data_IF_618923461986
#
_entry.id   IF_618923461986
#
_cell.length_a   1.000
_cell.length_b   1.000
_cell.length_c   1.000
_cell.angle_alpha   90.00
_cell.angle_beta   90.00
_cell.angle_gamma   90.00
#
_symmetry.space_group_name_H-M   'P 1'
#
loop_
_entity.id
_entity.type
_entity.pdbx_description
1 polymer ?
#
# COMPACT_ATOMS: atom_id res chain seq x y z
N UNK A 1 53.20 12.43 -72.36
CA UNK A 1 51.61 12.05 -72.46
C UNK A 1 51.80 10.97 -70.91
N UNK A 2 51.75 11.56 -69.94
CA UNK A 2 51.35 11.04 -68.57
C UNK A 2 50.39 11.79 -67.91
N UNK A 3 49.90 12.90 -67.81
CA UNK A 3 48.95 13.18 -67.09
C UNK A 3 46.84 12.78 -67.94
N UNK A 4 46.92 12.31 -68.70
CA UNK A 4 45.46 11.88 -68.83
C UNK A 4 44.72 10.03 -68.52
N UNK A 5 46.49 9.51 -68.39
CA UNK A 5 46.07 7.81 -67.99
C UNK A 5 45.46 7.79 -66.01
N UNK A 6 46.13 8.90 -65.50
CA UNK A 6 45.61 8.69 -64.37
C UNK A 6 44.62 9.54 -63.64
N UNK A 7 43.80 10.17 -64.74
CA UNK A 7 42.84 11.10 -64.20
C UNK A 7 41.39 10.02 -64.85
N UNK A 8 41.97 8.86 -65.80
CA UNK A 8 40.44 7.89 -65.86
C UNK A 8 40.75 6.96 -64.36
N UNK A 9 41.86 6.60 -63.72
CA UNK A 9 41.76 5.71 -62.92
C UNK A 9 41.40 6.37 -61.89
N UNK A 10 41.59 7.36 -61.61
CA UNK A 10 40.83 7.98 -60.38
C UNK A 10 39.03 8.41 -60.24
N UNK A 11 38.70 8.29 -60.79
CA UNK A 11 37.02 8.78 -61.69
C UNK A 11 36.53 7.07 -61.23
N UNK A 12 37.00 6.01 -61.49
CA UNK A 12 36.70 4.44 -61.41
C UNK A 12 36.73 4.09 -59.69
N UNK A 13 37.73 4.25 -59.45
CA UNK A 13 37.76 4.06 -57.54
C UNK A 13 37.02 5.32 -56.87
N UNK A 14 36.61 6.71 -57.65
CA UNK A 14 35.71 7.30 -56.77
C UNK A 14 34.37 6.44 -56.83
N UNK A 15 33.75 6.07 -57.81
CA UNK A 15 32.31 5.79 -58.10
C UNK A 15 32.14 4.65 -57.64
N UNK A 16 33.31 3.36 -57.50
CA UNK A 16 33.16 2.04 -56.73
C UNK A 16 32.80 2.59 -55.04
N UNK A 17 33.70 3.76 -54.67
CA UNK A 17 33.48 3.99 -52.89
C UNK A 17 32.07 4.51 -52.81
N UNK A 18 31.50 5.33 -53.78
CA UNK A 18 30.48 5.93 -53.51
C UNK A 18 29.40 5.11 -53.35
N UNK A 19 29.20 3.61 -54.50
CA UNK A 19 28.27 2.30 -54.32
C UNK A 19 29.03 1.24 -53.31
N UNK A 20 29.53 1.41 -52.57
CA UNK A 20 29.92 1.08 -51.26
C UNK A 20 29.02 1.42 -50.36
N UNK A 21 29.10 2.85 -50.49
CA UNK A 21 28.20 3.80 -48.92
C UNK A 21 27.06 3.94 -49.10
N UNK A 22 26.50 3.77 -50.53
CA UNK A 22 25.13 3.14 -50.34
C UNK A 22 24.79 2.10 -50.39
N UNK A 23 25.09 0.98 -50.31
CA UNK A 23 25.23 -0.38 -49.75
C UNK A 23 25.85 -0.61 -48.78
N UNK A 24 26.39 -0.15 -47.88
CA UNK A 24 26.45 -0.56 -46.59
C UNK A 24 25.83 0.57 -45.12
N UNK A 25 24.22 0.52 -45.91
CA UNK A 25 23.87 1.51 -44.93
C UNK A 25 22.37 0.79 -43.97
N UNK A 26 22.41 -0.55 -45.35
CA UNK A 26 20.94 -1.60 -45.24
C UNK A 26 20.89 -2.76 -43.88
N UNK A 27 22.09 -1.73 -42.99
CA UNK A 27 21.93 -3.45 -41.92
C UNK A 27 22.32 -2.30 -40.71
N UNK A 28 21.95 -1.46 -40.24
CA UNK A 28 21.32 -0.82 -38.91
C UNK A 28 19.75 -1.18 -38.64
N UNK A 29 19.81 -2.42 -38.21
CA UNK A 29 18.55 -2.90 -37.60
C UNK A 29 18.41 -2.13 -36.55
N UNK A 30 17.03 -1.04 -37.23
CA UNK A 30 16.16 -0.49 -36.26
C UNK A 30 15.67 -1.30 -35.29
N UNK A 31 16.05 -2.10 -34.80
CA UNK A 31 15.80 -2.84 -33.46
C UNK A 31 15.25 -1.28 -32.68
N UNK A 32 13.83 -1.38 -33.05
CA UNK A 32 13.40 -0.65 -31.87
C UNK A 32 13.61 -0.95 -30.38
N UNK A 33 14.19 -0.51 -29.82
CA UNK A 33 14.72 -0.80 -28.27
C UNK A 33 13.08 -0.84 -27.85
N UNK A 34 12.56 -1.98 -27.83
CA UNK A 34 11.67 -2.01 -26.40
C UNK A 34 11.82 -1.29 -25.56
N UNK A 35 11.19 -0.42 -25.32
CA UNK A 35 11.24 0.78 -24.18
C UNK A 35 10.70 -0.76 -23.29
N UNK A 36 11.89 -1.29 -22.96
CA UNK A 36 11.40 -2.62 -22.14
C UNK A 36 10.21 -2.37 -20.55
N UNK A 37 9.81 -2.81 -19.95
CA UNK A 37 8.79 -2.86 -19.26
C UNK A 37 10.38 -2.44 -17.93
N UNK A 38 10.08 -1.36 -17.39
CA UNK A 38 11.30 -1.11 -16.61
C UNK A 38 10.78 -1.07 -15.10
N UNK A 39 11.75 -1.30 -14.67
CA UNK A 39 10.60 -1.77 -12.78
C UNK A 39 12.12 -0.52 -11.97
N UNK A 40 11.72 0.22 -11.34
CA UNK A 40 12.69 1.75 -10.74
C UNK A 40 12.63 1.58 -9.32
N UNK A 41 14.05 1.47 -8.71
CA UNK A 41 13.73 1.32 -7.18
C UNK A 41 14.44 2.97 -7.30
N UNK A 42 13.49 3.43 -6.17
CA UNK A 42 13.96 4.71 -5.70
C UNK A 42 14.60 4.90 -4.01
N UNK A 43 14.91 4.89 -3.92
CA UNK A 43 15.86 5.00 -2.01
C UNK A 43 15.48 6.10 -1.47
N UNK A 44 14.44 5.93 0.03
CA UNK A 44 14.14 6.77 0.87
C UNK A 44 15.36 7.35 1.66
N UNK A 45 16.22 6.32 2.04
CA UNK A 45 17.31 6.23 2.85
C UNK A 45 17.51 4.83 3.79
N UNK A 46 18.64 5.29 4.80
CA UNK A 46 19.48 4.04 5.21
C UNK A 46 19.88 2.88 4.25
N UNK A 47 20.52 1.71 4.81
CA UNK A 47 20.96 0.62 4.31
C UNK A 47 20.04 0.03 3.10
N UNK A 48 20.22 0.04 1.87
CA UNK A 48 19.37 -0.64 0.97
C UNK A 48 20.29 -1.63 -0.12
N UNK A 49 20.07 -2.69 -0.04
CA UNK A 49 20.89 -3.96 -0.88
C UNK A 49 20.01 -4.01 -2.19
N UNK A 50 20.63 -4.88 -3.07
CA UNK A 50 19.86 -5.26 -4.29
C UNK A 50 21.08 -6.48 -4.90
N UNK A 51 20.36 -7.99 -4.97
CA UNK A 51 21.00 -9.12 -5.85
C UNK A 51 20.26 -8.92 -7.02
N UNK A 52 21.44 -9.16 -7.79
CA UNK A 52 20.24 -9.40 -9.63
C UNK A 52 20.69 -10.61 -9.62
N UNK A 53 19.61 -11.55 -10.09
CA UNK A 53 19.37 -12.65 -10.53
C UNK A 53 20.34 -13.90 -9.35
N UNK A 54 21.27 -14.59 -9.74
CA UNK A 54 21.82 -15.47 -8.36
C UNK A 54 23.52 -14.78 -8.04
N UNK A 55 23.41 -13.29 -8.23
CA UNK A 55 24.17 -12.64 -7.55
C UNK A 55 24.48 -12.73 -6.47
N UNK A 56 25.15 -11.66 -5.76
CA UNK A 56 25.44 -10.89 -3.82
C UNK A 56 24.39 -9.91 -3.87
N UNK A 57 24.55 -9.84 -2.61
CA UNK A 57 23.42 -8.31 -2.25
C UNK A 57 24.80 -7.57 -2.08
N UNK A 58 24.75 -6.29 -3.28
CA UNK A 58 25.28 -5.49 -2.87
C UNK A 58 24.48 -4.08 -2.74
N UNK A 59 25.10 -2.64 -2.34
CA UNK A 59 24.26 -1.47 -1.96
C UNK A 59 23.50 -1.09 -3.29
N UNK A 60 22.44 -0.57 -2.51
CA UNK A 60 21.77 -0.40 -4.18
C UNK A 60 21.72 1.00 -4.50
N UNK A 61 21.68 1.45 -5.72
CA UNK A 61 21.99 2.90 -6.45
C UNK A 61 20.47 3.39 -6.14
N UNK A 62 20.09 4.95 -6.29
CA UNK A 62 19.10 5.29 -6.21
C UNK A 62 18.74 5.56 -7.96
N UNK A 63 17.00 5.15 -8.44
CA UNK A 63 16.87 5.19 -9.81
C UNK A 63 17.71 3.87 -10.09
N UNK A 64 17.39 2.73 -9.74
CA UNK A 64 18.16 1.21 -10.15
C UNK A 64 17.20 0.46 -11.05
N UNK A 65 17.55 0.09 -11.76
CA UNK A 65 16.22 -0.29 -12.66
C UNK A 65 16.70 -2.33 -12.31
N UNK A 66 15.27 -2.60 -12.01
CA UNK A 66 14.97 -4.14 -11.13
C UNK A 66 14.50 -4.99 -12.24
N UNK A 67 15.12 -5.92 -12.59
CA UNK A 67 14.11 -7.16 -13.53
C UNK A 67 13.63 -8.71 -12.37
N UNK A 68 12.90 -9.28 -13.61
CA UNK A 68 12.05 -10.19 -12.74
C UNK A 68 13.69 -11.24 -12.29
N UNK A 69 13.79 -11.93 -11.29
CA UNK A 69 14.49 -12.38 -10.69
C UNK A 69 15.84 -12.16 -9.58
N UNK A 70 15.84 -10.48 -9.68
CA UNK A 70 16.33 -9.78 -8.58
C UNK A 70 15.61 -9.53 -7.56
N UNK A 71 16.41 -9.22 -6.13
CA UNK A 71 16.01 -9.13 -4.97
C UNK A 71 16.14 -7.49 -4.42
N UNK A 72 15.16 -7.50 -3.11
CA UNK A 72 15.36 -6.23 -2.57
C UNK A 72 15.66 -6.36 -1.29
N UNK A 73 16.67 -5.97 -0.28
CA UNK A 73 17.13 -6.14 0.87
C UNK A 73 17.10 -5.10 1.69
N UNK A 74 16.09 -4.46 2.64
CA UNK A 74 16.06 -2.97 3.85
C UNK A 74 16.76 -3.79 4.84
N UNK A 75 17.81 -2.59 5.57
CA UNK A 75 18.16 -2.62 6.79
C UNK A 75 17.31 -2.25 7.44
N UNK A 76 18.07 -1.98 8.62
CA UNK A 76 16.96 -1.55 10.07
C UNK A 76 16.89 -0.04 10.03
N UNK A 77 17.30 0.96 9.00
CA UNK A 77 17.03 1.92 9.09
C UNK A 77 16.88 2.47 7.01
N UNK A 78 16.77 1.18 6.68
CA UNK A 78 16.97 1.07 5.28
C UNK A 78 14.99 1.10 4.57
N UNK A 79 14.66 2.05 4.03
CA UNK A 79 13.83 2.71 2.81
C UNK A 79 13.58 2.53 1.36
N UNK A 80 12.92 2.14 0.70
CA UNK A 80 13.09 2.27 -0.71
C UNK A 80 11.43 2.28 -1.37
N UNK A 81 11.24 2.68 -2.52
CA UNK A 81 10.03 2.49 -3.48
C UNK A 81 10.33 1.75 -4.64
N UNK A 82 9.44 1.10 -4.74
CA UNK A 82 9.92 -0.57 -6.71
C UNK A 82 8.75 0.03 -7.09
N UNK A 83 8.84 0.81 -8.31
CA UNK A 83 7.92 1.35 -8.83
C UNK A 83 7.74 0.62 -10.36
N UNK A 84 6.80 -0.07 -10.34
CA UNK A 84 6.17 -1.34 -11.88
C UNK A 84 6.25 -0.15 -12.75
N UNK A 85 6.64 -0.94 -14.51
CA UNK A 85 6.50 -0.40 -15.50
C UNK A 85 4.97 0.33 -15.40
N UNK A 86 4.07 -0.01 -14.98
CA UNK A 86 2.83 -0.31 -15.25
C UNK A 86 1.99 0.80 -14.27
N UNK A 87 2.95 1.46 -13.33
CA UNK A 87 2.13 2.35 -12.04
C UNK A 87 2.31 1.88 -11.04
N UNK A 88 2.43 0.80 -10.92
CA UNK A 88 1.93 0.52 -9.33
C UNK A 88 3.38 0.49 -9.01
N UNK A 89 3.13 0.57 -7.31
CA UNK A 89 4.58 0.82 -6.08
C UNK A 89 3.95 -0.06 -5.13
N UNK A 90 5.05 -0.31 -4.66
CA UNK A 90 5.91 -1.09 -3.60
C UNK A 90 6.42 -0.03 -2.32
N UNK A 91 5.95 0.01 -1.37
CA UNK A 91 6.89 0.71 -0.54
C UNK A 91 7.41 -0.26 0.85
N UNK A 92 9.02 -0.24 0.56
CA UNK A 92 9.74 -1.13 1.32
C UNK A 92 10.47 -0.79 2.44
N UNK A 93 9.44 -1.30 3.64
CA UNK A 93 10.14 -0.90 5.18
C UNK A 93 11.04 -1.53 6.28
N UNK A 94 11.79 -0.99 7.03
CA UNK A 94 13.02 -1.58 7.37
C UNK A 94 12.71 -3.19 7.97
N UNK A 95 14.15 -3.25 7.70
CA UNK A 95 14.10 -5.19 7.77
C UNK A 95 12.95 -5.85 7.01
N UNK A 96 12.75 -5.69 5.60
CA UNK A 96 12.17 -6.35 4.16
C UNK A 96 13.39 -7.25 3.34
N UNK A 97 13.01 -8.20 2.90
CA UNK A 97 12.78 -8.50 1.58
C UNK A 97 12.06 -9.19 0.82
N UNK A 98 12.07 -8.59 -0.45
CA UNK A 98 11.40 -8.78 -1.56
C UNK A 98 11.80 -9.58 -2.92
N UNK A 99 11.55 -10.24 -3.35
CA UNK A 99 11.91 -10.90 -4.98
C UNK A 99 10.98 -10.59 -6.08
N UNK A 100 11.39 -9.91 -7.08
CA UNK A 100 10.40 -9.90 -8.12
C UNK A 100 10.13 -11.21 -8.31
N UNK A 101 9.36 -11.73 -9.00
CA UNK A 101 9.51 -12.99 -9.39
C UNK A 101 8.69 -13.49 -11.32
N UNK A 102 8.26 -12.32 -11.23
CA UNK A 102 7.54 -11.79 -12.49
C UNK A 102 7.23 -10.64 -12.96
N UNK A 103 7.74 -9.85 -13.95
CA UNK A 103 7.43 -8.49 -13.99
C UNK A 103 7.36 -8.54 -15.80
N UNK A 104 5.94 -7.98 -16.14
CA UNK A 104 6.00 -8.31 -17.52
C UNK A 104 4.58 -7.87 -18.30
N UNK A 105 4.61 -7.37 -19.06
CA UNK A 105 3.40 -6.75 -20.60
C UNK A 105 3.16 -7.95 -21.16
N UNK A 106 2.57 -8.56 -21.65
CA UNK A 106 1.72 -8.67 -22.75
C UNK A 106 1.61 -8.15 -23.71
N UNK A 107 1.52 -8.74 -25.08
CA UNK A 107 1.28 -8.10 -26.68
C UNK A 107 -0.33 -7.44 -26.51
N UNK A 108 -1.23 -7.95 -25.70
CA UNK A 108 -2.31 -7.84 -25.45
C UNK A 108 -3.18 -6.63 -24.40
N UNK A 109 -2.03 -6.19 -23.66
CA UNK A 109 -2.02 -5.38 -23.02
C UNK A 109 -2.36 -6.28 -21.26
N UNK A 110 -2.24 -7.52 -21.28
CA UNK A 110 -2.00 -8.02 -19.71
C UNK A 110 -0.95 -7.57 -19.29
N UNK A 111 -0.59 -7.29 -17.69
CA UNK A 111 -0.18 -7.21 -17.34
C UNK A 111 0.83 -8.22 -15.97
N UNK A 112 1.47 -9.18 -15.91
CA UNK A 112 1.76 -9.65 -14.89
C UNK A 112 2.92 -9.85 -13.99
N UNK A 113 2.33 -9.24 -12.53
CA UNK A 113 3.27 -8.82 -11.73
C UNK A 113 3.49 -9.88 -10.22
N UNK A 114 4.10 -10.31 -10.04
CA UNK A 114 4.47 -11.45 -9.23
C UNK A 114 5.47 -11.29 -8.11
N UNK A 115 5.38 -11.39 -6.75
CA UNK A 115 7.07 -11.09 -6.02
C UNK A 115 6.57 -12.29 -5.02
N UNK A 116 7.76 -12.24 -4.22
CA UNK A 116 7.43 -13.20 -3.02
C UNK A 116 8.83 -12.57 -1.60
N UNK A 117 7.69 -12.31 -1.18
CA UNK A 117 8.41 -11.50 0.32
C UNK A 117 8.49 -12.47 1.43
N UNK A 118 9.80 -12.10 1.61
CA UNK A 118 10.26 -13.61 2.51
C UNK A 118 10.18 -13.29 4.40
N UNK A 119 10.41 -11.84 4.44
CA UNK A 119 9.82 -11.08 5.75
C UNK A 119 10.02 -9.77 5.49
N UNK A 120 9.25 -8.93 6.51
CA UNK A 120 9.15 -8.02 6.61
C UNK A 120 7.76 -6.66 6.42
N UNK A 121 7.78 -5.93 5.77
CA UNK A 121 6.89 -5.38 5.66
C UNK A 121 6.72 -4.07 4.51
N UNK A 122 5.95 -4.41 3.78
CA UNK A 122 5.63 -3.64 1.86
C UNK A 122 3.95 -3.30 2.50
N UNK A 123 4.12 -1.59 1.91
CA UNK A 123 3.04 -1.05 1.61
C UNK A 123 2.75 -1.09 -0.30
N UNK A 124 1.77 -1.43 -0.17
CA UNK A 124 1.18 -1.64 -2.22
C UNK A 124 -0.13 -0.54 -2.84
N UNK A 125 0.23 0.57 -3.41
CA UNK A 125 -0.60 1.04 -4.25
C UNK A 125 -0.67 0.49 -5.73
N UNK A 126 -1.21 -0.08 -6.14
CA UNK A 126 -1.48 -1.02 -7.19
C UNK A 126 -2.84 -0.41 -7.92
N UNK A 127 -2.01 -0.12 -9.10
CA UNK A 127 -3.20 0.38 -10.55
C UNK A 127 -4.44 -0.65 -10.64
N UNK A 128 -5.51 -0.04 -10.86
CA UNK A 128 -6.55 -0.51 -11.08
C UNK A 128 -6.39 -1.33 -12.25
N UNK A 129 -6.14 -2.57 -12.78
CA UNK A 129 -6.10 -3.80 -13.71
C UNK A 129 -7.72 -3.83 -13.91
N UNK A 130 -7.37 -3.50 -15.57
CA UNK A 130 -8.54 -3.57 -16.34
C UNK A 130 -9.03 -4.25 -17.02
N UNK A 131 -7.65 -5.15 -17.28
CA UNK A 131 -7.97 -6.63 -18.19
C UNK A 131 -7.87 -7.88 -17.39
N UNK A 132 -8.14 -8.64 -18.18
CA UNK A 132 -9.22 -9.75 -17.18
C UNK A 132 -7.95 -11.25 -16.91
N UNK A 133 -6.88 -10.60 -18.23
CA UNK A 133 -5.63 -11.67 -17.90
C UNK A 133 -4.45 -11.34 -17.05
N UNK A 134 -4.53 -9.98 -16.33
CA UNK A 134 -3.76 -9.13 -15.72
C UNK A 134 -3.63 -9.66 -14.32
N UNK A 135 -2.92 -9.74 -13.53
CA UNK A 135 -2.34 -10.41 -12.47
C UNK A 135 -1.90 -9.32 -11.47
N UNK A 136 -1.76 -9.33 -10.30
CA UNK A 136 -0.69 -9.04 -9.15
C UNK A 136 -0.73 -9.79 -8.21
N UNK A 137 0.38 -10.22 -7.54
CA UNK A 137 0.48 -11.35 -6.56
C UNK A 137 1.73 -10.81 -5.52
N UNK A 138 1.24 -11.02 -4.05
CA UNK A 138 2.65 -11.10 -3.10
C UNK A 138 2.45 -12.78 -2.74
N UNK A 139 3.55 -13.22 -2.57
CA UNK A 139 3.71 -14.53 -2.09
C UNK A 139 4.03 -14.60 -0.81
N UNK A 140 3.78 -14.91 0.36
CA UNK A 140 4.85 -15.04 1.34
C UNK A 140 4.27 -16.23 1.63
N UNK A 141 5.43 -16.56 3.23
CA UNK A 141 5.49 -18.24 3.56
C UNK A 141 3.74 -18.76 3.79
N UNK A 142 3.30 -17.92 4.85
CA UNK A 142 1.60 -18.19 5.34
C UNK A 142 0.65 -18.31 4.19
N UNK A 143 0.62 -17.27 3.15
CA UNK A 143 -0.30 -16.88 2.27
C UNK A 143 0.28 -16.21 0.84
N UNK A 144 -0.54 -16.31 -0.37
CA UNK A 144 -0.67 -15.88 -1.65
C UNK A 144 -1.87 -14.54 -1.31
N UNK A 145 -1.29 -13.31 -1.26
CA UNK A 145 -2.56 -12.23 -1.41
C UNK A 145 -2.66 -11.60 -3.65
N UNK A 146 -3.89 -12.21 -3.74
CA UNK A 146 -3.87 -11.62 -5.42
C UNK A 146 -4.98 -10.53 -5.08
N UNK A 147 -4.77 -9.93 -6.04
CA UNK A 147 -5.02 -8.42 -5.94
C UNK A 147 -5.40 -7.94 -7.42
N UNK A 148 -6.43 -6.77 -7.11
CA UNK A 148 -6.88 -6.09 -8.36
C UNK A 148 -7.24 -4.70 -8.08
N UNK A 149 -6.44 -3.82 -8.33
CA UNK A 149 -6.71 -2.38 -8.07
C UNK A 149 -7.08 -2.05 -6.50
N UNK A 150 -6.06 -2.10 -5.87
CA UNK A 150 -6.13 -2.04 -4.15
C UNK A 150 -4.83 -1.28 -3.28
N UNK A 151 -5.12 -0.53 -2.19
CA UNK A 151 -4.16 -0.44 -1.41
C UNK A 151 -4.48 -0.83 -0.62
N UNK A 152 -3.20 -1.54 0.16
CA UNK A 152 -3.06 -2.68 1.22
C UNK A 152 -1.22 -3.04 1.42
N UNK A 153 -1.16 -3.50 2.98
CA UNK A 153 -0.31 -3.70 3.31
C UNK A 153 0.37 -5.30 3.96
N UNK A 154 1.15 -5.74 3.43
CA UNK A 154 1.58 -7.09 3.69
C UNK A 154 2.83 -6.85 4.89
N UNK A 155 2.56 -7.62 6.24
CA UNK A 155 3.78 -7.67 6.65
C UNK A 155 3.86 -9.39 7.57
N UNK A 156 5.04 -9.88 7.09
CA UNK A 156 5.40 -11.17 7.19
C UNK A 156 6.57 -11.28 8.12
N UNK A 157 6.22 -12.80 8.96
CA UNK A 157 7.28 -13.04 9.22
C UNK A 157 7.70 -14.13 9.29
N UNK A 158 8.62 -15.36 10.28
CA UNK A 158 8.71 -16.67 10.05
C UNK A 158 7.11 -17.35 10.48
N UNK A 159 6.70 -16.83 11.07
CA UNK A 159 5.51 -17.30 11.73
C UNK A 159 4.26 -17.17 11.10
N UNK A 160 3.86 -16.12 10.39
CA UNK A 160 2.54 -15.18 10.04
C UNK A 160 2.80 -14.28 9.10
N UNK A 161 1.78 -14.12 8.21
CA UNK A 161 1.47 -12.78 7.86
C UNK A 161 0.56 -12.39 7.76
N UNK A 162 0.40 -11.51 7.93
CA UNK A 162 -0.70 -9.98 8.28
C UNK A 162 -0.77 -9.24 6.82
N UNK A 163 -2.19 -9.43 6.04
CA UNK A 163 -2.66 -8.68 5.10
C UNK A 163 -3.83 -7.17 5.65
N UNK A 164 -3.39 -6.42 5.40
CA UNK A 164 -4.57 -5.33 5.98
C UNK A 164 -5.04 -4.51 4.61
N UNK A 165 -6.02 -4.35 4.22
CA UNK A 165 -6.54 -3.42 3.35
C UNK A 165 -7.52 -2.19 3.85
N UNK A 166 -6.99 -0.85 3.00
CA UNK A 166 -7.39 0.09 3.32
C UNK A 166 -8.40 0.30 1.88
N UNK A 167 -7.82 0.23 0.72
CA UNK A 167 -8.89 0.15 -0.37
C UNK A 167 -9.26 -1.19 -1.45
N UNK A 168 -10.22 -0.67 -2.51
CA UNK A 168 -10.75 -2.23 -2.60
C UNK A 168 -10.86 -3.47 -1.99
N UNK A 169 -9.87 -4.93 -2.68
CA UNK A 169 -10.25 -6.06 -1.92
C UNK A 169 -8.85 -7.04 -2.51
N UNK A 170 -8.50 -7.45 -0.85
CA UNK A 170 -6.95 -8.66 -1.49
C UNK A 170 -7.70 -9.71 -1.37
N UNK A 171 -7.76 -10.92 -2.13
CA UNK A 171 -7.93 -11.97 -2.19
C UNK A 171 -5.98 -12.68 -1.37
N UNK A 172 -6.49 -13.49 -0.21
CA UNK A 172 -5.60 -14.12 0.53
C UNK A 172 -6.11 -15.22 0.53
N UNK A 173 -5.26 -15.87 -0.65
CA UNK A 173 -4.75 -17.89 -0.82
C UNK A 173 -4.02 -18.33 -0.38
N UNK A 174 -4.97 -19.30 1.36
CA UNK A 174 -4.35 -19.93 2.03
C UNK A 174 -4.38 -21.39 2.24
N UNK A 175 -3.62 -22.25 1.84
CA UNK A 175 -3.60 -23.59 2.13
C UNK A 175 -3.86 -24.25 3.29
N UNK A 176 -4.92 -25.03 3.51
CA UNK A 176 -5.56 -25.45 4.65
C UNK A 176 -5.14 -26.80 4.43
N UNK A 177 -4.18 -27.35 6.00
CA UNK A 177 -3.76 -28.28 6.36
C UNK A 177 -4.84 -29.26 6.48
N UNK A 178 -6.13 -29.01 6.77
CA UNK A 178 -7.32 -30.00 7.93
C UNK A 178 -7.83 -30.32 6.51
N UNK A 179 -8.02 -29.77 4.85
CA UNK A 179 -8.59 -30.23 3.95
C UNK A 179 -7.86 -30.80 3.05
N UNK A 180 -6.62 -31.37 3.80
CA UNK A 180 -5.90 -31.99 2.34
C UNK A 180 -5.04 -31.02 1.81
N UNK A 181 -4.22 -29.74 2.15
CA UNK A 181 -3.81 -28.73 1.56
C UNK A 181 -4.87 -27.75 0.25
N UNK A 182 -5.97 -28.18 0.48
CA UNK A 182 -6.75 -27.24 -0.50
C UNK A 182 -6.64 -25.89 -0.18
N UNK A 183 -6.39 -24.99 -1.11
CA UNK A 183 -6.28 -23.81 -1.58
C UNK A 183 -8.03 -23.01 -0.99
N UNK A 184 -8.07 -22.41 -0.02
CA UNK A 184 -9.32 -21.48 0.63
C UNK A 184 -8.73 -20.00 0.54
N UNK A 185 -10.17 -19.44 -0.47
CA UNK A 185 -9.74 -17.89 -0.66
C UNK A 185 -10.37 -17.21 0.38
N UNK A 186 -9.83 -16.21 1.15
CA UNK A 186 -10.16 -15.44 2.32
C UNK A 186 -10.37 -13.97 1.78
N UNK A 187 -11.32 -13.26 1.08
CA UNK A 187 -11.43 -12.02 1.02
C UNK A 187 -10.76 -11.01 2.01
N UNK A 188 -9.82 -10.12 1.84
CA UNK A 188 -9.52 -9.07 2.58
C UNK A 188 -10.47 -7.95 2.11
N UNK A 189 -11.16 -7.36 2.48
CA UNK A 189 -11.89 -5.92 2.42
C UNK A 189 -11.32 -4.97 2.66
N UNK A 190 -11.48 -3.43 1.94
CA UNK A 190 -11.13 -2.17 2.73
C UNK A 190 -11.91 -2.35 4.21
N UNK A 191 -10.76 -1.69 4.87
CA UNK A 191 -11.42 -1.31 6.76
C UNK A 191 -11.12 -3.00 7.41
N UNK A 192 -10.53 -3.93 6.98
CA UNK A 192 -10.21 -5.24 7.44
C UNK A 192 -9.04 -5.10 7.68
N UNK A 193 -8.75 -6.67 8.19
CA UNK A 193 -7.53 -7.15 8.36
C UNK A 193 -7.28 -8.83 8.02
N UNK A 194 -6.73 -9.95 7.74
CA UNK A 194 -6.68 -11.00 8.11
C UNK A 194 -4.77 -11.46 8.43
N UNK A 195 -4.73 -12.17 9.26
CA UNK A 195 -3.66 -12.93 9.68
C UNK A 195 -3.59 -14.03 10.00
N UNK A 196 -2.78 -14.57 9.15
CA UNK A 196 -2.75 -16.43 8.53
C UNK A 196 -1.31 -16.62 9.34
N UNK A 197 -1.41 -17.54 10.19
CA UNK A 197 -0.34 -18.56 10.96
C UNK A 197 -0.18 -19.51 9.82
N UNK A 198 1.41 -19.11 9.90
CA UNK A 198 1.67 -20.78 8.88
C UNK A 198 1.65 -21.75 9.20
N UNK A 199 1.01 -22.72 8.30
CA UNK A 199 0.36 -24.06 8.42
C UNK A 199 -0.23 -24.29 9.22
N UNK A 200 -1.26 -23.19 10.03
CA UNK A 200 -2.41 -23.34 10.32
C UNK A 200 -3.92 -23.06 9.71
N UNK A 201 -5.09 -23.99 9.62
CA UNK A 201 -5.88 -23.39 8.98
C UNK A 201 -6.30 -21.89 8.65
N UNK A 202 -7.11 -21.38 7.29
CA UNK A 202 -7.64 -20.32 7.28
C UNK A 202 -8.20 -19.37 8.24
N UNK A 203 -7.65 -18.43 8.81
CA UNK A 203 -8.09 -17.67 9.78
C UNK A 203 -9.27 -16.46 9.18
N UNK A 204 -10.10 -15.80 9.48
CA UNK A 204 -11.26 -15.38 9.61
C UNK A 204 -10.51 -14.01 8.92
N UNK A 205 -11.24 -12.99 8.51
CA UNK A 205 -10.79 -11.64 8.74
C UNK A 205 -11.42 -10.79 9.94
N UNK A 206 -11.08 -9.70 10.22
CA UNK A 206 -12.08 -8.89 11.18
C UNK A 206 -11.62 -7.29 10.71
N UNK A 207 -12.15 -6.78 11.59
CA UNK A 207 -12.18 -4.90 11.26
C UNK A 207 -10.64 -4.63 11.41
N UNK A 208 -9.96 -3.68 10.72
CA UNK A 208 -9.00 -3.24 10.68
C UNK A 208 -8.69 -2.19 12.18
N UNK A 209 -7.86 -2.37 12.70
CA UNK A 209 -7.56 -1.28 14.40
C UNK A 209 -7.54 -0.08 13.94
N UNK A 210 -8.31 0.94 14.68
CA UNK A 210 -8.61 1.76 14.51
C UNK A 210 -6.74 2.66 14.82
N UNK A 211 -6.41 3.53 13.84
CA UNK A 211 -5.01 4.09 14.11
C UNK A 211 -4.71 4.94 16.02
N UNK A 212 -3.78 4.80 16.55
CA UNK A 212 -3.49 5.26 17.59
C UNK A 212 -3.13 6.63 17.56
N UNK A 213 -2.85 6.99 16.49
CA UNK A 213 -2.27 8.40 16.53
C UNK A 213 -3.00 9.03 15.36
N UNK A 214 -3.85 10.13 15.14
CA UNK A 214 -3.99 10.02 13.73
C UNK A 214 -3.77 11.95 13.53
N UNK A 215 -3.02 12.41 12.64
CA UNK A 215 -2.71 13.63 12.19
C UNK A 215 -3.22 14.00 10.71
N UNK A 216 -4.08 15.44 11.22
CA UNK A 216 -5.13 16.03 9.72
C UNK A 216 -4.31 17.31 9.30
N UNK A 217 -3.31 17.79 8.38
CA UNK A 217 -3.07 18.62 8.27
C UNK A 217 -4.30 18.98 6.74
N UNK A 218 -4.56 20.57 7.45
CA UNK A 218 -5.99 21.21 6.38
C UNK A 218 -4.47 22.19 5.85
N UNK A 219 -4.54 22.54 5.03
CA UNK A 219 -3.37 23.86 3.92
C UNK A 219 -4.30 24.45 2.83
N UNK A 220 -4.19 25.79 3.42
CA UNK A 220 -5.65 26.17 2.03
C UNK A 220 -4.60 26.96 0.77
N UNK A 221 -3.98 25.85 0.29
CA UNK A 221 -3.29 25.52 -1.00
C UNK A 221 -3.87 24.73 -2.16
N UNK A 222 -3.82 25.54 -3.49
CA UNK A 222 -3.82 24.48 -4.47
C UNK A 222 -3.20 23.46 -4.87
N UNK A 223 -1.63 22.81 -4.02
CA UNK A 223 -0.64 22.50 -4.01
C UNK A 223 0.00 22.18 -2.72
N UNK A 224 0.18 21.08 -1.98
CA UNK A 224 1.19 21.00 -1.01
C UNK A 224 1.71 19.89 -0.78
N UNK A 225 2.72 19.70 -0.13
CA UNK A 225 3.25 18.00 0.17
C UNK A 225 3.72 18.11 1.60
N UNK A 226 3.05 17.82 2.59
CA UNK A 226 3.05 17.26 3.76
C UNK A 226 4.08 16.08 3.96
N UNK A 227 5.55 16.39 4.65
CA UNK A 227 6.77 15.39 4.86
C UNK A 227 6.26 14.93 6.01
N UNK A 228 6.59 13.81 6.20
CA UNK A 228 6.25 13.31 7.55
C UNK A 228 7.40 13.09 8.71
N UNK A 229 8.00 12.47 9.85
CA UNK A 229 9.58 12.21 10.27
C UNK A 229 10.24 11.42 9.70
N UNK A 230 9.73 10.71 8.83
CA UNK A 230 10.85 9.36 7.45
C UNK A 230 11.17 9.98 6.25
N UNK A 231 10.41 11.04 5.91
CA UNK A 231 10.26 11.83 4.72
C UNK A 231 9.41 11.48 3.31
N UNK A 232 8.61 10.78 4.13
CA UNK A 232 7.35 10.36 3.15
C UNK A 232 6.38 11.64 2.91
N UNK A 233 6.27 12.09 1.51
CA UNK A 233 5.61 12.97 1.12
C UNK A 233 3.99 12.25 0.82
N UNK A 234 3.30 13.38 1.29
CA UNK A 234 1.84 13.46 1.10
C UNK A 234 0.82 14.77 0.49
N UNK A 235 0.07 14.71 -0.47
CA UNK A 235 -0.72 15.64 -0.81
C UNK A 235 -0.87 15.75 -2.38
N UNK A 236 -0.52 17.09 -2.52
CA UNK A 236 -0.64 17.52 -4.13
C UNK A 236 0.76 18.07 -4.72
N UNK A 237 1.32 17.59 -5.82
CA UNK A 237 2.21 18.13 -6.51
C UNK A 237 1.83 19.22 -7.46
N UNK A 238 3.29 19.74 -7.79
CA UNK A 238 2.86 21.25 -8.86
C UNK A 238 1.75 20.71 -10.33
N UNK A 239 2.12 20.00 -10.28
CA UNK A 239 1.27 19.46 -11.33
C UNK A 239 0.17 18.80 -11.34
N UNK A 240 -0.59 19.17 -9.95
CA UNK A 240 -1.54 18.24 -9.73
C UNK A 240 -1.78 16.91 -9.33
N UNK A 241 -0.71 15.96 -9.47
CA UNK A 241 -0.55 14.83 -8.87
C UNK A 241 -0.53 14.35 -7.64
N UNK A 242 -1.72 13.61 -7.42
CA UNK A 242 -2.06 13.25 -5.47
C UNK A 242 -0.77 11.73 -5.24
N UNK A 243 -0.11 12.00 -4.37
CA UNK A 243 0.92 12.02 -3.47
C UNK A 243 0.51 11.04 -2.33
N UNK A 244 0.71 9.56 -1.38
CA UNK A 244 0.57 8.97 -0.36
C UNK A 244 1.78 8.35 -0.16
N UNK A 245 2.76 9.07 0.32
CA UNK A 245 3.74 7.99 0.58
C UNK A 245 3.70 7.52 2.06
N UNK A 246 2.77 7.40 3.10
CA UNK A 246 2.86 7.48 4.12
C UNK A 246 1.69 6.45 4.25
N UNK A 247 2.06 4.61 4.67
CA UNK A 247 0.90 4.12 4.30
C UNK A 247 -0.68 4.29 5.15
N UNK A 248 -1.85 4.14 4.36
CA UNK A 248 -2.86 4.40 4.86
C UNK A 248 -3.33 5.96 4.99
N UNK A 249 -2.12 7.01 4.14
CA UNK A 249 -2.29 8.26 4.43
C UNK A 249 -3.55 8.56 3.89
N UNK A 250 -4.35 9.49 3.63
CA UNK A 250 -5.33 9.97 2.73
C UNK A 250 -5.64 11.03 2.15
N UNK A 251 -5.19 12.24 0.77
CA UNK A 251 -5.44 13.28 0.65
C UNK A 251 -6.64 13.61 -0.28
N UNK A 252 -7.06 14.62 0.30
CA UNK A 252 -8.94 14.82 -0.20
C UNK A 252 -8.50 15.86 -0.59
N UNK A 253 -8.80 17.59 -1.55
CA UNK A 253 -9.22 18.11 -1.86
C UNK A 253 -10.42 18.94 -1.56
N UNK A 254 -10.71 19.81 -0.48
CA UNK A 254 -12.09 20.02 -0.25
C UNK A 254 -12.00 21.49 -0.31
N UNK A 255 -12.98 21.56 -1.63
CA UNK A 255 -12.60 23.04 -2.09
C UNK A 255 -11.42 24.06 -2.25
N UNK A 256 -10.87 25.07 -2.13
CA UNK A 256 -9.63 25.63 -2.19
C UNK A 256 -8.67 24.73 -0.89
N UNK A 257 -8.82 23.90 -0.29
CA UNK A 257 -8.11 23.01 0.88
C UNK A 257 -8.01 22.08 0.35
N UNK A 258 -6.08 21.51 0.84
CA UNK A 258 -6.24 20.66 0.80
C UNK A 258 -5.79 19.63 2.32
N UNK A 259 -7.12 18.54 2.38
CA UNK A 259 -6.84 18.06 3.75
C UNK A 259 -6.06 16.71 3.89
N UNK A 260 -4.94 16.62 4.50
CA UNK A 260 -3.78 15.20 4.69
C UNK A 260 -4.24 14.48 5.56
N UNK A 261 -4.65 13.06 5.83
CA UNK A 261 -4.64 12.31 6.96
C UNK A 261 -3.42 11.62 7.25
N UNK A 262 -2.62 11.64 8.13
CA UNK A 262 -1.56 10.54 8.42
C UNK A 262 -1.80 9.84 9.43
N UNK A 263 -2.04 8.69 9.75
CA UNK A 263 -2.61 7.52 10.66
C UNK A 263 -0.94 7.11 10.95
N UNK A 264 -1.05 6.70 12.46
CA UNK A 264 0.01 5.66 12.78
C UNK A 264 1.53 6.43 12.69
N UNK A 265 1.45 8.25 12.63
CA UNK A 265 2.60 8.77 12.56
C UNK A 265 3.47 8.68 13.71
N UNK A 266 4.91 8.59 13.45
CA UNK A 266 6.04 8.63 14.60
C UNK A 266 5.96 9.86 14.94
N UNK A 267 6.71 9.68 16.29
CA UNK A 267 7.42 10.89 16.32
C UNK A 267 8.45 11.57 15.86
N UNK A 268 8.40 12.99 15.70
CA UNK A 268 9.42 13.90 15.02
C UNK A 268 8.70 14.67 14.28
N UNK A 269 9.53 15.58 13.66
CA UNK A 269 9.23 16.71 12.82
C UNK A 269 8.67 16.46 11.41
N UNK A 270 7.63 17.04 11.35
CA UNK A 270 6.62 17.35 10.11
C UNK A 270 6.77 18.36 9.57
N UNK A 271 6.84 18.13 7.94
CA UNK A 271 7.44 19.31 7.26
C UNK A 271 5.98 19.75 6.34
N UNK A 272 5.51 20.81 6.02
CA UNK A 272 4.14 21.30 4.91
C UNK A 272 4.86 22.12 3.79
N UNK A 273 5.22 21.58 3.09
CA UNK A 273 5.89 22.57 1.34
C UNK A 273 4.70 23.09 1.30
N UNK A 274 4.80 24.20 0.89
CA UNK A 274 3.18 24.78 0.45
C UNK A 274 3.40 25.01 -0.98
N UNK A 275 2.70 25.33 -1.99
CA UNK A 275 2.78 25.90 -3.20
C UNK A 275 2.24 26.99 -3.62
N UNK A 276 1.79 27.28 -4.35
CA UNK A 276 0.99 28.56 -5.02
C UNK A 276 -0.63 28.30 -4.57
N UNK A 277 -1.00 29.01 -3.71
CA UNK A 277 -2.07 29.45 -3.24
C UNK A 277 -3.31 30.01 -4.63
N UNK A 278 -4.32 29.53 -4.68
CA UNK A 278 -5.18 29.47 -5.32
C UNK A 278 -6.02 31.33 -5.24
N UNK A 279 -5.36 32.17 -5.32
CA UNK A 279 -5.59 33.47 -4.92
C UNK A 279 -4.51 34.83 -5.02
N UNK A 280 -4.65 35.32 -4.29
CA UNK A 280 -4.06 36.56 -4.00
C UNK A 280 -2.52 36.13 -3.37
N UNK A 281 -0.99 36.40 -4.17
CA UNK A 281 -0.23 36.04 -4.05
C UNK A 281 0.82 36.32 -3.15
N UNK A 282 0.15 37.19 -2.30
CA UNK A 282 1.07 37.77 -0.90
C UNK A 282 0.10 37.63 0.27
N UNK A 283 -0.35 36.80 0.35
CA UNK A 283 -1.41 36.43 1.98
C UNK A 283 -0.58 35.63 2.51
N UNK A 284 -0.49 35.47 3.51
CA UNK A 284 0.13 34.52 4.48
C UNK A 284 -0.93 32.90 3.58
N UNK A 285 -0.24 31.32 3.94
CA UNK A 285 -1.17 30.50 3.82
C UNK A 285 -1.39 29.84 5.54
N UNK A 286 -2.45 29.95 5.56
CA UNK A 286 -2.97 29.27 6.67
C UNK A 286 -2.79 27.38 7.34
N UNK A 287 -1.60 26.77 7.75
CA UNK A 287 -1.88 25.36 8.09
C UNK A 287 -1.76 25.00 9.15
N UNK A 288 -3.30 24.21 9.32
CA UNK A 288 -4.07 23.84 10.96
C UNK A 288 -3.39 21.84 10.30
N UNK A 289 -3.14 21.80 11.73
CA UNK A 289 -2.59 20.86 11.96
C UNK A 289 -3.20 20.06 13.36
N UNK A 290 -4.16 19.19 13.36
CA UNK A 290 -4.81 18.43 14.21
C UNK A 290 -4.37 17.43 14.73
N UNK A 291 -3.50 16.95 15.71
CA UNK A 291 -2.88 15.48 16.87
C UNK A 291 -4.21 15.04 17.27
N UNK A 292 -4.88 13.31 16.67
CA UNK A 292 -5.73 12.96 17.51
C UNK A 292 -4.81 12.19 18.01
N UNK A 293 -4.97 11.51 19.72
CA UNK A 293 -4.16 10.20 19.85
C UNK A 293 -4.82 9.57 21.34
N UNK A 294 -5.66 8.63 20.60
CA UNK A 294 -6.37 7.48 21.21
C UNK A 294 -7.59 8.58 21.73
N UNK A 295 -7.84 9.37 21.01
CA UNK A 295 -9.50 9.88 21.35
C UNK A 295 -9.13 10.89 21.87
N UNK A 296 -8.31 11.61 22.02
CA UNK A 296 -7.19 13.10 22.58
C UNK A 296 -7.44 13.61 21.35
N UNK A 297 -7.72 14.99 20.96
CA UNK A 297 -7.51 15.64 20.09
C UNK A 297 -6.76 16.96 20.95
N UNK A 298 -5.94 17.81 20.20
CA UNK A 298 -4.91 18.61 19.96
C UNK A 298 -4.88 19.14 18.92
N UNK A 299 -5.09 20.91 18.95
CA UNK A 299 -4.78 21.87 17.58
C UNK A 299 -3.87 22.81 17.29
N UNK A 300 -3.48 22.39 16.63
CA UNK A 300 -2.01 23.71 16.25
C UNK A 300 -2.31 24.23 14.90
N UNK A 301 -2.40 25.90 15.18
CA UNK A 301 -2.09 26.22 13.96
C UNK A 301 -0.80 26.91 13.57
N UNK A 302 -0.17 26.68 12.63
CA UNK A 302 0.84 27.53 11.78
C UNK A 302 0.56 28.45 10.54
N UNK A 303 1.05 29.39 10.34
CA UNK A 303 1.04 30.19 9.06
C UNK A 303 2.76 30.43 8.70
N UNK A 304 2.45 30.06 6.91
CA UNK A 304 3.75 30.47 6.35
C UNK A 304 3.32 31.35 5.15
N UNK A 305 4.50 31.85 4.64
CA UNK A 305 4.28 32.73 4.01
C UNK A 305 4.27 32.38 2.44
N UNK A 306 3.88 32.78 1.48
CA UNK A 306 3.06 32.66 0.18
C UNK A 306 4.14 32.95 -0.78
N UNK A 307 4.93 33.91 0.21
CA UNK A 307 5.81 34.88 -0.81
C UNK A 307 7.65 34.72 -0.22
N UNK A 308 8.78 33.98 -1.12
CA UNK A 308 10.01 34.20 -0.99
C UNK A 308 10.68 32.82 -0.89
N UNK A 309 12.21 32.13 -0.34
CA UNK A 309 12.41 31.20 -0.23
C UNK A 309 12.12 30.21 0.75
N UNK A 310 11.61 30.57 1.69
CA UNK A 310 10.76 29.76 3.00
C UNK A 310 9.42 29.41 2.80
N UNK A 311 8.87 28.44 1.73
CA UNK A 311 7.27 28.30 1.52
C UNK A 311 6.64 27.14 2.71
N UNK A 312 7.60 26.97 3.69
CA UNK A 312 7.46 25.28 4.25
C UNK A 312 7.06 25.88 6.16
N UNK A 313 6.05 25.49 6.25
CA UNK A 313 5.86 25.11 7.42
C UNK A 313 6.12 24.00 9.00
N UNK A 314 6.94 23.98 9.92
CA UNK A 314 6.67 22.55 10.86
C UNK A 314 6.34 22.56 11.47
N UNK A 315 6.26 21.36 12.00
CA UNK A 315 5.75 20.74 13.08
C UNK A 315 6.04 19.84 13.69
N UNK A 316 6.87 20.19 15.09
CA UNK A 316 7.10 18.70 15.98
C UNK A 316 6.10 17.93 16.33
N UNK A 317 6.20 16.89 16.39
CA UNK A 317 5.07 16.15 17.68
C UNK A 317 5.97 15.28 18.45
N UNK A 318 5.94 14.93 19.59
CA UNK A 318 6.46 14.02 20.42
C UNK A 318 5.47 13.69 21.48
N UNK A 319 5.54 11.81 21.84
CA UNK A 319 4.43 11.46 22.86
C UNK A 319 5.21 11.51 23.98
N UNK A 320 4.68 12.07 25.08
CA UNK A 320 4.52 12.52 26.21
C UNK A 320 4.91 10.81 27.49
N UNK A 321 5.49 10.75 28.39
CA UNK A 321 5.66 9.85 29.42
C UNK A 321 4.09 9.40 29.55
N UNK A 322 3.30 10.12 29.64
CA UNK A 322 2.13 9.16 30.08
C UNK A 322 0.94 8.67 28.75
N UNK A 323 1.85 9.15 27.46
CA UNK A 323 1.19 8.93 26.55
C UNK A 323 -0.06 9.91 25.64
N UNK A 324 -0.06 11.22 26.34
CA UNK A 324 -0.34 12.12 25.51
C UNK A 324 0.50 13.21 24.74
N UNK A 325 0.09 13.91 23.70
CA UNK A 325 0.84 14.33 23.17
C UNK A 325 1.50 15.69 23.12
N UNK A 326 2.80 16.24 22.88
CA UNK A 326 3.35 17.38 22.79
C UNK A 326 3.55 18.29 21.50
N UNK A 327 3.17 18.82 20.87
CA UNK A 327 3.39 19.78 20.08
C UNK A 327 3.89 21.18 20.01
N UNK A 328 5.17 21.23 19.23
CA UNK A 328 5.26 22.38 19.01
C UNK A 328 5.49 23.35 17.38
N UNK A 329 4.96 24.41 17.49
CA UNK A 329 4.94 24.92 15.81
C UNK A 329 6.66 25.27 15.90
N UNK A 330 7.75 25.22 14.77
CA UNK A 330 9.24 25.05 14.51
C UNK A 330 9.18 26.39 14.23
N UNK A 331 10.52 27.50 14.71
CA UNK A 331 10.74 28.66 14.42
C UNK A 331 11.40 28.91 12.95
N UNK A 332 11.38 29.88 12.68
CA UNK A 332 11.68 30.12 10.83
C UNK A 332 13.24 29.42 11.40
N UNK A 333 14.38 29.87 12.09
CA UNK A 333 15.85 28.88 11.98
C UNK A 333 15.90 27.53 12.17
N UNK A 334 14.93 27.09 12.22
CA UNK A 334 14.72 25.77 12.82
C UNK A 334 13.55 24.99 11.27
N UNK A 335 13.44 25.60 10.27
CA UNK A 335 12.78 25.39 9.10
C UNK A 335 13.50 24.91 8.53
N UNK A 336 15.23 25.20 8.34
CA UNK A 336 15.58 24.60 7.56
C UNK A 336 16.29 23.40 7.46
N UNK A 337 16.12 23.01 8.66
CA UNK A 337 16.48 21.26 9.02
C UNK A 337 15.46 20.67 8.97
N UNK A 338 14.29 20.72 8.41
CA UNK A 338 12.85 19.98 7.89
C UNK A 338 13.00 18.51 6.82
N UNK A 339 12.06 17.95 7.51
CA UNK A 339 12.14 16.70 6.05
C UNK A 339 11.43 17.44 4.61
N UNK A 340 12.40 17.04 3.82
CA UNK A 340 12.36 16.60 1.86
C UNK A 340 11.88 15.89 1.60
N UNK A 341 11.05 16.06 0.86
CA UNK A 341 10.43 15.27 -0.56
C UNK A 341 11.84 14.49 -0.99
N UNK A 342 11.51 12.81 -0.90
CA UNK A 342 12.40 12.03 -1.74
C UNK A 342 11.96 12.46 -3.14
N UNK A 343 13.31 12.61 -4.02
CA UNK A 343 13.13 13.14 -5.37
C UNK A 343 12.38 12.74 -6.45
N UNK A 344 11.16 11.30 -6.32
CA UNK A 344 10.86 10.89 -7.20
C UNK A 344 8.79 10.79 -7.18
N UNK A 345 8.53 12.45 -6.17
CA UNK A 345 6.98 12.51 -6.18
C UNK A 345 6.94 12.32 -7.46
N UNK A 346 6.79 12.94 -8.70
CA UNK A 346 6.39 13.18 -10.12
C UNK A 346 5.83 11.55 -10.86
N UNK A 347 6.26 10.52 -10.27
CA UNK A 347 6.09 9.31 -11.10
C UNK A 347 5.33 8.60 -9.69
N UNK A 348 4.73 9.05 -8.67
CA UNK A 348 3.71 8.10 -7.74
C UNK A 348 2.74 8.78 -8.48
N UNK A 349 1.58 8.26 -9.33
CA UNK A 349 0.16 8.51 -9.58
C UNK A 349 -0.61 8.05 -8.90
N UNK A 350 -1.40 8.75 -8.26
CA UNK A 350 -2.93 8.36 -7.54
C UNK A 350 -4.14 8.60 -8.70
N UNK A 351 -4.55 7.28 -8.73
CA UNK A 351 -5.81 7.69 -9.51
C UNK A 351 -6.85 6.88 -9.07
N UNK A 352 -7.48 8.52 -7.81
CA UNK A 352 -8.30 8.29 -7.31
C UNK A 352 -9.33 8.73 -8.04
N UNK A 353 -10.44 8.41 -8.41
CA UNK A 353 -11.58 9.30 -8.69
C UNK A 353 -12.02 8.95 -7.53
N UNK A 354 -12.68 10.42 -6.90
CA UNK A 354 -13.83 10.43 -5.53
C UNK A 354 -14.71 9.32 -5.48
N UNK A 355 -14.60 8.80 -3.96
CA UNK A 355 -16.05 8.06 -4.00
C UNK A 355 -16.85 8.92 -3.94
N UNK A 356 -18.44 8.70 -4.35
CA UNK A 356 -19.12 9.32 -4.31
C UNK A 356 -19.68 9.74 -3.28
N UNK A 357 -19.84 11.18 -2.54
CA UNK A 357 -20.37 11.28 -1.20
C UNK A 357 -21.42 10.80 -0.90
N UNK A 358 -21.67 10.42 0.49
CA UNK A 358 -22.63 9.58 0.80
C UNK A 358 -23.26 10.63 1.32
N UNK A 359 -24.84 11.07 1.03
CA UNK A 359 -25.77 12.17 1.41
C UNK A 359 -25.50 11.80 2.80
N UNK A 360 -25.31 13.02 3.55
CA UNK A 360 -25.23 13.27 4.71
C UNK A 360 -27.44 12.65 5.53
N UNK A 361 -27.34 11.82 6.57
CA UNK A 361 -28.62 11.45 7.04
C UNK A 361 -28.79 12.55 7.64
N UNK A 362 -29.83 13.68 6.94
CA UNK A 362 -30.27 14.96 7.72
C UNK A 362 -31.39 14.41 8.63
N UNK A 363 -30.87 14.38 9.74
CA UNK A 363 -31.96 13.93 10.70
C UNK A 363 -32.46 14.97 11.41
N UNK A 364 -34.06 15.20 10.27
CA UNK A 364 -34.78 16.20 10.54
C UNK A 364 -35.96 15.87 11.59
N UNK A 365 -36.15 17.35 12.84
CA UNK A 365 -37.03 16.45 13.08
C UNK A 365 -38.82 16.54 13.03
N UNK A 366 -39.22 15.15 13.19
CA UNK A 366 -40.59 15.14 12.59
C UNK A 366 -41.36 15.29 14.08
N UNK A 367 -42.38 16.96 13.22
CA UNK A 367 -43.65 17.46 14.50
C UNK A 367 -44.19 16.05 14.45
N UNK A 368 -45.41 15.86 14.61
CA UNK A 368 -46.11 14.75 14.79
C UNK A 368 -47.58 15.24 13.99
N UNK A 369 -48.36 14.73 13.37
CA UNK A 369 -49.32 15.08 12.47
C UNK A 369 -50.76 14.92 13.34
N UNK A 370 -51.63 16.12 13.24
CA UNK A 370 -53.01 15.80 13.98
C UNK A 370 -53.61 14.61 13.61
N UNK A 371 -55.13 14.65 14.03
CA UNK A 371 -55.98 13.26 14.24
C UNK A 371 -57.31 14.48 12.50
N UNK A 372 -57.31 13.55 11.44
CA UNK A 372 -58.72 13.55 11.46
C UNK A 372 -59.02 11.98 10.56
N UNK A 373 -60.40 11.77 11.12
CA UNK A 373 -61.10 10.26 10.93
C UNK A 373 -61.70 10.40 9.39
N UNK A 374 -61.97 9.29 9.09
CA UNK A 374 -63.07 8.52 8.56
C UNK A 374 -62.47 7.33 7.49
N UNK A 375 -63.14 6.38 7.35
CA UNK A 375 -64.15 5.63 7.74
C UNK A 375 -64.16 4.00 7.68
N UNK A 376 -64.78 3.11 8.57
CA UNK A 376 -63.75 1.68 8.67
C UNK A 376 -65.17 0.94 7.13
N UNK A 377 -64.12 -0.34 7.50
CA UNK A 377 -65.24 -1.56 6.76
C UNK A 377 -63.85 -2.72 7.05
N UNK A 378 -64.46 -4.27 6.83
CA UNK A 378 -65.33 -4.91 8.36
C UNK A 378 -64.54 -6.44 8.62
N UNK A 379 -65.01 -7.19 9.31
CA UNK A 379 -64.18 -8.15 10.35
C UNK A 379 -63.70 -9.14 9.52
N UNK A 380 -62.64 -9.73 9.69
CA UNK A 380 -62.12 -11.26 9.47
C UNK A 380 -61.88 -12.20 10.76
N UNK A 381 -62.21 -13.11 10.52
CA UNK A 381 -62.48 -14.30 12.26
C UNK A 381 -60.99 -14.24 13.00
N UNK A 382 -61.07 -14.95 14.00
CA UNK A 382 -59.75 -15.02 14.69
C UNK A 382 -59.20 -16.10 14.58
N UNK A 383 -57.31 -15.87 15.23
CA UNK A 383 -56.98 -17.21 15.23
C UNK A 383 -56.89 -18.28 16.21
N UNK A 384 -56.19 -19.46 15.84
CA UNK A 384 -56.22 -20.40 16.53
C UNK A 384 -54.92 -20.35 17.75
N UNK A 385 -55.31 -20.67 18.56
CA UNK A 385 -54.20 -20.87 19.83
C UNK A 385 -53.38 -22.21 19.38
N UNK A 386 -52.60 -22.74 19.71
CA UNK A 386 -51.81 -23.57 20.09
C UNK A 386 -51.11 -23.42 21.24
N UNK A 387 -51.70 -24.70 22.40
CA UNK A 387 -50.86 -24.80 23.84
C UNK A 387 -49.78 -25.62 23.40
N UNK A 388 -49.15 -25.31 24.60
CA UNK A 388 -47.95 -26.18 24.84
C UNK A 388 -47.68 -27.83 25.15
N UNK A 389 -46.90 -29.02 24.86
CA UNK A 389 -47.23 -30.02 25.20
C UNK A 389 -45.84 -30.02 26.21
N UNK A 390 -46.14 -30.90 27.24
CA UNK A 390 -45.40 -30.97 28.57
C UNK A 390 -44.64 -32.79 28.47
N UNK A 391 -43.32 -32.34 29.41
CA UNK A 391 -42.93 -33.56 29.70
C UNK A 391 -43.50 -35.35 29.95
N UNK A 392 -43.09 -36.32 29.36
CA UNK A 392 -42.49 -37.49 30.70
C UNK A 392 -41.87 -37.82 29.93
N UNK A 393 -40.86 -39.03 31.12
CA UNK A 393 -40.47 -40.25 31.31
C UNK A 393 -41.00 -40.66 32.49
N UNK A 394 -40.66 -42.31 33.54
CA UNK A 394 -39.50 -43.13 32.76
C UNK A 394 -39.96 -44.32 33.09
N UNK A 395 -39.48 -45.72 32.67
CA UNK A 395 -40.19 -46.66 33.31
C UNK A 395 -38.34 -48.30 33.06
N UNK A 396 -38.36 -49.06 33.73
CA UNK A 396 -37.07 -49.98 33.84
C UNK A 396 -36.77 -51.23 33.81
N UNK A 397 -35.45 -51.22 33.68
CA UNK A 397 -34.22 -52.72 33.58
C UNK A 397 -35.14 -54.23 33.53
N UNK A 398 -34.12 -54.93 33.71
CA UNK A 398 -32.66 -55.23 33.27
C UNK A 398 -31.87 -56.60 32.38
N UNK A 399 -30.89 -56.90 32.22
CA UNK A 399 -30.24 -57.87 31.78
C UNK A 399 -29.03 -58.13 31.28
N UNK A 400 -27.91 -58.80 32.27
CA UNK A 400 -26.78 -58.51 32.25
C UNK A 400 -25.93 -59.44 30.89
N UNK A 401 -24.66 -58.74 29.98
CA UNK A 401 -23.54 -59.24 30.70
C UNK A 401 -22.26 -59.25 30.45
N UNK A 402 -21.25 -60.07 31.03
CA UNK A 402 -19.84 -58.87 31.04
C UNK A 402 -18.88 -59.07 29.59
N UNK A 403 -17.90 -58.40 29.18
CA UNK A 403 -16.39 -58.91 29.06
C UNK A 403 -15.82 -57.48 28.76
N UNK A 404 -14.66 -58.21 29.80
CA UNK A 404 -13.40 -57.26 29.69
C UNK A 404 -11.72 -58.03 28.82
N UNK A 405 -10.93 -56.68 28.47
CA UNK A 405 -9.92 -57.04 28.38
C UNK A 405 -9.26 -55.60 28.37
N UNK A 406 -8.77 -54.91 29.47
CA UNK A 406 -7.22 -54.62 30.03
C UNK A 406 -6.45 -54.74 28.95
N UNK A 407 -5.87 -53.02 29.38
CA UNK A 407 -5.09 -52.09 28.78
C UNK A 407 -3.06 -52.73 29.27
N UNK A 408 -2.46 -52.91 28.25
CA UNK A 408 -1.16 -52.71 28.78
C UNK A 408 -0.65 -51.86 29.22
N UNK A 409 0.17 -51.91 30.57
CA UNK A 409 1.16 -50.76 30.98
C UNK A 409 2.59 -51.11 30.61
N UNK A 410 2.96 -49.85 30.26
CA UNK A 410 4.41 -49.68 30.15
C UNK A 410 5.19 -49.40 31.25
N UNK A 411 6.81 -49.75 31.18
CA UNK A 411 7.43 -49.94 32.29
C UNK A 411 8.31 -48.27 31.94
N UNK A 412 8.67 -47.67 33.14
CA UNK A 412 9.54 -46.76 33.38
C UNK A 412 10.38 -47.61 33.46
N UNK A 413 11.72 -46.76 32.70
CA UNK A 413 13.01 -47.07 32.97
C UNK A 413 13.58 -45.69 32.79
N UNK A 414 14.41 -45.29 33.84
CA UNK A 414 15.32 -44.07 34.22
C UNK A 414 16.77 -44.49 34.53
N UNK A 415 17.66 -43.54 33.79
CA UNK A 415 19.18 -43.23 33.79
C UNK A 415 19.60 -42.45 33.91
N UNK A 416 20.18 -41.88 34.52
CA UNK A 416 21.19 -40.99 34.77
C UNK A 416 21.78 -39.72 33.85
N UNK A 417 21.17 -38.71 34.49
CA UNK A 417 22.32 -37.25 34.35
C UNK A 417 23.73 -37.52 34.45
N UNK A 418 24.71 -37.26 33.40
CA UNK A 418 26.11 -36.55 33.26
C UNK A 418 26.17 -35.28 33.20
N UNK A 419 26.80 -34.52 33.93
CA UNK A 419 27.53 -33.23 33.80
C UNK A 419 27.65 -32.71 32.32
#
# INVERSE_FOLDING_TARGET
MAGRRFRVLAAVIGLGFVLALVIGVAGIGNGSKALGASNTLTLLGGDVSVRHGSGQFAAATDGELLKTGDAIKTGADGRAVLTYFEGSSVTIEPLTQLVIDSASAGSDGNTLIAMSQVFGRTWHVVTKLVTSGSKYEVRTPASTASVRGTEFEVNSDAASTTVATTEGTVVAQVSDPVRGGATVEVPVTAGTVHTQLLGAPPAPTRPLPQPERRVVVSVDASNSLVVDPVGRANGVTKDGKLVAQTPGAQVVRDGDKIVITLPNLPDGKLATHVGKRSGDDNEDVDVQTTVEERGRSVEVTGKTKNTGENKSAGVEIKRDASGGTQERVLGRDETDALPTPHADTDKIQRTVEPAPAQPAQTTRPTTPPQRTEAPASPPERPAATVEPRRSEQPSRSPGALRFVPELPKLPLRAVAAKT
#
